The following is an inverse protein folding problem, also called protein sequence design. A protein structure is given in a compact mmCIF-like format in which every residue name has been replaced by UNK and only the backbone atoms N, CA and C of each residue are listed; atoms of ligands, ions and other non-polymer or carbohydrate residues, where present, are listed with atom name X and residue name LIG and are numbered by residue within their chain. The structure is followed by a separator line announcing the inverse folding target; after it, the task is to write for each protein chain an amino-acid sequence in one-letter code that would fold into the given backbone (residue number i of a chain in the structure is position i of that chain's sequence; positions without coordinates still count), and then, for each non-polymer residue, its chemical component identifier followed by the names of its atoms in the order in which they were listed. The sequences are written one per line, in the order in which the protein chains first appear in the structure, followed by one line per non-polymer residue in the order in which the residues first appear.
data_IF_281830259766
#
_entry.id   IF_281830259766
#
_cell.length_a   1.000
_cell.length_b   1.000
_cell.length_c   1.000
_cell.angle_alpha   90.00
_cell.angle_beta   90.00
_cell.angle_gamma   90.00
#
_symmetry.space_group_name_H-M   'P 1'
#
loop_
_entity.id
_entity.type
_entity.pdbx_description
1 polymer ?
#
# COMPACT_ATOMS: atom_id res chain seq x y z
N UNK A 1 36.97 -22.57 -26.42
CA UNK A 1 35.91 -21.94 -26.61
C UNK A 1 35.13 -22.74 -25.44
N UNK A 2 35.15 -23.15 -24.32
CA UNK A 2 34.33 -23.54 -23.11
C UNK A 2 33.99 -22.27 -22.14
N UNK A 3 34.61 -21.12 -22.48
CA UNK A 3 34.40 -20.39 -20.92
C UNK A 3 33.51 -19.34 -21.09
N UNK A 4 32.48 -19.21 -21.81
CA UNK A 4 31.39 -18.48 -22.13
C UNK A 4 30.19 -18.96 -21.76
N UNK A 5 29.94 -20.53 -21.28
CA UNK A 5 28.98 -21.50 -20.91
C UNK A 5 29.14 -21.12 -19.47
N UNK A 6 30.11 -21.10 -18.93
CA UNK A 6 30.53 -21.32 -17.50
C UNK A 6 29.63 -19.63 -16.34
N UNK A 7 29.88 -18.30 -17.26
CA UNK A 7 29.91 -17.47 -17.04
C UNK A 7 28.04 -17.31 -16.90
N UNK A 8 27.94 -17.50 -18.17
CA UNK A 8 26.17 -17.71 -18.04
C UNK A 8 25.33 -18.15 -16.85
N UNK A 9 26.00 -19.55 -16.90
CA UNK A 9 25.52 -20.80 -15.48
C UNK A 9 25.74 -20.04 -14.59
N UNK A 10 26.63 -19.41 -14.45
CA UNK A 10 27.17 -18.47 -12.54
C UNK A 10 26.06 -17.43 -12.58
N UNK A 11 26.10 -16.20 -13.65
CA UNK A 11 25.25 -15.79 -13.87
C UNK A 11 23.29 -15.80 -13.36
N UNK A 12 23.10 -17.60 -13.78
CA UNK A 12 21.25 -17.86 -14.07
C UNK A 12 21.51 -18.53 -12.28
N UNK A 13 22.62 -19.21 -11.77
CA UNK A 13 22.91 -19.62 -10.48
C UNK A 13 22.81 -18.45 -9.29
N UNK A 14 23.67 -17.29 -9.67
CA UNK A 14 23.55 -16.05 -8.81
C UNK A 14 21.96 -15.63 -8.27
N UNK A 15 20.90 -15.33 -9.66
CA UNK A 15 19.81 -14.79 -9.48
C UNK A 15 18.79 -16.15 -9.33
N UNK A 16 18.63 -17.28 -9.32
CA UNK A 16 18.24 -18.14 -8.54
C UNK A 16 18.68 -18.45 -7.08
N UNK A 17 20.02 -18.11 -6.76
CA UNK A 17 19.81 -17.79 -5.30
C UNK A 17 19.33 -17.16 -4.60
N UNK A 18 19.50 -15.93 -5.15
CA UNK A 18 18.85 -14.56 -4.74
C UNK A 18 17.21 -14.74 -4.61
N UNK A 19 16.59 -15.52 -5.28
CA UNK A 19 15.39 -16.46 -5.31
C UNK A 19 15.02 -17.84 -4.49
N UNK A 20 15.97 -18.30 -4.08
CA UNK A 20 15.93 -19.44 -3.00
C UNK A 20 16.00 -19.16 -1.89
N UNK A 21 16.99 -18.42 -1.20
CA UNK A 21 17.12 -17.72 0.41
C UNK A 21 16.11 -16.90 1.14
N UNK A 22 14.78 -16.91 0.23
CA UNK A 22 13.75 -15.85 0.45
C UNK A 22 12.58 -17.49 1.11
N UNK A 23 12.83 -18.56 0.64
CA UNK A 23 11.97 -20.08 0.71
C UNK A 23 12.23 -20.28 1.97
N UNK A 24 13.71 -20.35 2.86
CA UNK A 24 13.65 -21.45 3.99
C UNK A 24 12.80 -20.89 5.45
N UNK A 25 12.36 -19.79 5.24
CA UNK A 25 11.08 -19.97 6.80
C UNK A 25 9.72 -19.57 6.11
N UNK A 26 9.04 -20.54 7.58
CA UNK A 26 7.75 -20.41 6.67
C UNK A 26 6.80 -19.20 7.28
N UNK A 27 6.89 -18.00 6.42
CA UNK A 27 5.72 -17.19 6.23
C UNK A 27 5.25 -17.14 4.86
N UNK A 28 4.46 -17.82 4.17
CA UNK A 28 4.13 -17.25 3.20
C UNK A 28 3.27 -16.03 2.77
N UNK A 29 4.64 -15.00 2.46
CA UNK A 29 3.90 -13.76 2.08
C UNK A 29 3.63 -13.92 0.47
N UNK A 30 2.60 -13.64 -0.28
CA UNK A 30 2.03 -12.85 -1.56
C UNK A 30 2.19 -11.40 -1.37
N UNK A 31 3.08 -10.51 -2.07
CA UNK A 31 2.67 -9.23 -2.57
C UNK A 31 2.21 -9.09 -3.84
N UNK A 32 1.20 -8.36 -4.28
CA UNK A 32 0.79 -7.80 -5.21
C UNK A 32 1.61 -6.15 -5.37
N UNK A 33 2.31 -6.53 -6.38
CA UNK A 33 3.25 -5.54 -6.95
C UNK A 33 2.72 -4.54 -7.85
N UNK A 34 1.49 -3.57 -8.01
CA UNK A 34 1.05 -2.79 -8.35
C UNK A 34 1.61 -2.34 -10.07
N UNK A 35 2.77 -2.59 -10.18
CA UNK A 35 3.43 -2.10 -11.32
C UNK A 35 4.62 -3.20 -11.31
N UNK A 36 4.45 -4.08 -12.76
CA UNK A 36 5.28 -4.82 -13.27
C UNK A 36 6.43 -5.50 -12.39
N UNK A 37 6.55 -6.10 -11.56
CA UNK A 37 7.05 -7.63 -11.37
C UNK A 37 5.85 -8.68 -11.59
N UNK A 38 5.05 -9.02 -12.12
CA UNK A 38 4.44 -10.09 -12.50
C UNK A 38 4.83 -11.83 -11.80
N UNK A 39 5.79 -12.08 -10.78
CA UNK A 39 5.73 -13.18 -10.41
C UNK A 39 5.37 -13.36 -9.23
N UNK A 40 5.67 -12.52 -8.49
CA UNK A 40 5.41 -13.12 -6.68
C UNK A 40 4.12 -12.27 -6.31
N UNK A 41 3.07 -12.61 -6.07
CA UNK A 41 2.45 -12.27 -4.95
C UNK A 41 2.87 -12.92 -3.45
N UNK A 42 2.70 -12.44 -2.49
CA UNK A 42 3.55 -12.82 -1.73
C UNK A 42 1.84 -13.01 -0.37
N UNK A 43 1.79 -13.81 0.35
CA UNK A 43 0.61 -14.36 1.44
C UNK A 43 1.21 -14.13 2.73
N UNK A 44 0.65 -14.08 3.22
CA UNK A 44 0.81 -13.47 4.74
C UNK A 44 0.52 -14.89 5.78
N UNK A 45 0.80 -15.61 6.24
CA UNK A 45 0.26 -16.68 7.13
C UNK A 45 0.56 -17.12 8.50
N UNK A 46 -0.03 -16.51 9.40
CA UNK A 46 0.81 -16.79 11.10
C UNK A 46 1.17 -18.10 11.12
N UNK A 47 2.52 -18.78 12.13
CA UNK A 47 2.77 -19.89 12.08
C UNK A 47 1.64 -20.83 13.40
N UNK A 48 0.71 -21.60 12.70
CA UNK A 48 0.26 -22.94 13.29
C UNK A 48 0.73 -23.51 14.55
N UNK A 49 1.27 -23.24 16.05
CA UNK A 49 1.96 -24.30 16.45
C UNK A 49 0.73 -25.62 16.48
N UNK A 50 1.53 -26.62 16.23
CA UNK A 50 0.45 -28.01 16.37
C UNK A 50 1.85 -29.13 15.53
N UNK A 51 2.08 -29.84 15.87
CA UNK A 51 2.89 -31.26 15.38
C UNK A 51 2.87 -31.96 14.53
N UNK A 52 3.62 -32.35 13.97
CA UNK A 52 4.24 -33.44 12.78
C UNK A 52 3.18 -34.39 13.25
N UNK A 53 2.33 -35.25 12.59
CA UNK A 53 2.02 -36.06 12.47
C UNK A 53 1.73 -36.86 10.86
N UNK A 54 2.69 -37.73 10.49
CA UNK A 54 2.42 -38.76 8.95
C UNK A 54 1.50 -40.17 9.67
N UNK A 55 0.65 -39.32 8.77
CA UNK A 55 -0.14 -40.34 7.87
C UNK A 55 -1.23 -40.53 6.74
N UNK A 56 -0.80 -42.02 6.08
CA UNK A 56 -1.69 -42.50 4.45
C UNK A 56 -2.66 -41.88 4.42
N UNK A 57 -2.60 -42.03 2.56
CA UNK A 57 -3.92 -42.11 1.77
C UNK A 57 -5.25 -42.99 2.34
N UNK A 58 -6.32 -42.08 2.69
CA UNK A 58 -7.46 -42.29 1.94
C UNK A 58 -8.94 -41.69 2.12
N UNK A 59 -9.59 -41.68 0.53
CA UNK A 59 -10.78 -41.22 0.28
C UNK A 59 -11.78 -40.07 1.05
N UNK A 60 -12.12 -39.29 -0.31
CA UNK A 60 -13.03 -38.56 0.24
C UNK A 60 -14.33 -38.53 0.72
N UNK A 61 -14.65 -38.08 1.95
CA UNK A 61 -16.06 -38.43 2.11
C UNK A 61 -16.43 -36.78 1.71
N UNK A 62 -17.76 -36.87 1.06
CA UNK A 62 -18.52 -35.89 0.52
C UNK A 62 -18.75 -34.95 1.99
N UNK A 63 -18.31 -33.85 2.24
CA UNK A 63 -18.75 -33.11 3.40
C UNK A 63 -20.08 -32.62 3.59
N UNK A 64 -20.93 -32.81 4.63
CA UNK A 64 -22.18 -32.15 4.42
C UNK A 64 -22.31 -30.63 3.72
N UNK A 65 -23.22 -30.06 3.29
CA UNK A 65 -23.42 -28.37 2.94
C UNK A 65 -23.73 -28.35 4.40
N UNK A 66 -22.58 -27.63 5.58
CA UNK A 66 -23.60 -27.12 6.79
C UNK A 66 -23.85 -25.46 6.10
N UNK A 67 -25.66 -25.35 6.32
CA UNK A 67 -26.00 -24.54 5.86
C UNK A 67 -25.68 -23.60 7.09
N UNK A 68 -24.50 -22.30 6.50
CA UNK A 68 -23.97 -21.79 7.29
C UNK A 68 -24.64 -20.45 7.63
N UNK A 69 -25.99 -20.38 8.61
CA UNK A 69 -26.55 -19.19 9.19
C UNK A 69 -26.15 -18.51 9.38
N UNK A 70 -26.23 -17.50 8.10
CA UNK A 70 -25.38 -15.83 8.30
C UNK A 70 -26.03 -15.20 8.96
N UNK A 71 -25.01 -15.30 10.39
CA UNK A 71 -25.49 -14.10 11.56
C UNK A 71 -25.37 -13.03 10.70
N UNK A 72 -26.30 -12.07 10.89
CA UNK A 72 -25.79 -10.40 9.90
C UNK A 72 -25.01 -10.22 11.29
N UNK A 73 -23.73 -10.22 10.74
CA UNK A 73 -22.86 -9.58 11.51
C UNK A 73 -23.49 -7.80 11.93
N UNK A 74 -23.11 -7.99 13.06
CA UNK A 74 -23.23 -6.26 13.86
C UNK A 74 -22.37 -5.56 12.92
N UNK A 75 -21.43 -5.55 12.76
CA UNK A 75 -20.32 -4.75 12.08
C UNK A 75 -20.10 -5.21 10.30
N UNK A 76 -20.17 -4.14 9.21
CA UNK A 76 -19.46 -4.32 7.98
C UNK A 76 -18.02 -4.40 8.00
N UNK A 77 -17.47 -3.33 8.19
CA UNK A 77 -16.33 -3.20 7.57
C UNK A 77 -15.14 -3.32 9.03
N UNK A 78 -15.52 -4.13 10.01
CA UNK A 78 -14.55 -5.00 10.75
C UNK A 78 -14.91 -6.43 10.95
N UNK A 79 -14.12 -7.22 11.41
CA UNK A 79 -14.11 -8.57 11.50
C UNK A 79 -14.59 -9.20 12.81
N UNK A 80 -15.46 -9.74 13.05
CA UNK A 80 -15.83 -10.40 14.66
C UNK A 80 -15.00 -11.44 15.20
N UNK A 81 -15.03 -11.27 16.22
CA UNK A 81 -14.16 -12.16 17.04
C UNK A 81 -12.47 -11.91 17.17
N UNK A 82 -11.88 -10.97 16.55
CA UNK A 82 -10.74 -10.42 16.60
C UNK A 82 -10.79 -9.61 18.16
N UNK A 83 -9.41 -9.94 18.58
CA UNK A 83 -9.41 -9.26 19.84
C UNK A 83 -8.84 -7.75 20.06
N UNK A 84 -8.22 -7.56 18.85
CA UNK A 84 -7.30 -6.51 18.73
C UNK A 84 -7.93 -5.07 18.65
N UNK A 85 -9.13 -4.82 18.19
CA UNK A 85 -10.61 -3.96 18.34
C UNK A 85 -11.24 -3.69 19.60
N UNK A 86 -11.01 -3.00 20.38
CA UNK A 86 -12.33 -2.60 21.62
C UNK A 86 -13.41 -2.29 20.79
N UNK A 87 -14.23 -2.66 21.30
CA UNK A 87 -15.64 -2.13 20.87
C UNK A 87 -15.83 -0.68 20.77
N UNK A 88 -15.05 -0.09 21.40
CA UNK A 88 -15.58 1.77 21.06
C UNK A 88 -14.49 1.90 19.44
N UNK A 89 -13.41 1.46 19.66
CA UNK A 89 -12.31 1.32 18.43
C UNK A 89 -13.24 0.93 17.22
N UNK A 90 -13.99 -0.28 17.27
CA UNK A 90 -14.62 -0.95 16.37
C UNK A 90 -15.57 0.05 15.71
N UNK A 91 -16.62 0.75 16.83
CA UNK A 91 -17.61 0.91 16.16
C UNK A 91 -17.16 3.15 15.96
N UNK A 92 -16.30 3.42 16.50
CA UNK A 92 -15.40 4.61 15.90
C UNK A 92 -15.51 4.13 14.34
N UNK A 93 -14.08 3.21 14.18
CA UNK A 93 -13.99 2.61 12.23
C UNK A 93 -15.02 2.37 11.75
N UNK A 94 -16.64 1.89 12.11
CA UNK A 94 -17.60 1.58 11.41
C UNK A 94 -18.28 2.89 11.08
N UNK A 95 -18.01 3.91 11.99
CA UNK A 95 -18.69 5.06 11.64
C UNK A 95 -17.90 6.60 10.69
N UNK A 96 -16.99 6.11 11.01
CA UNK A 96 -15.94 7.19 10.49
C UNK A 96 -14.95 6.40 9.25
N UNK A 97 -14.79 5.31 9.06
CA UNK A 97 -13.47 4.85 8.03
C UNK A 97 -12.15 4.96 8.24
N UNK A 98 -11.88 5.24 9.36
CA UNK A 98 -10.52 5.40 9.75
C UNK A 98 -10.06 5.07 11.34
N UNK A 99 -9.15 4.72 11.69
CA UNK A 99 -8.86 4.68 13.26
C UNK A 99 -7.10 4.98 13.57
N UNK A 100 -7.38 5.54 14.50
CA UNK A 100 -5.72 5.86 14.64
C UNK A 100 -5.09 5.47 15.92
N UNK A 101 -3.82 4.33 15.84
CA UNK A 101 -3.71 3.88 16.88
C UNK A 101 -2.34 4.80 17.28
N UNK A 102 -2.49 5.20 18.24
CA UNK A 102 -0.83 6.28 19.04
C UNK A 102 0.30 5.50 19.72
N UNK A 103 1.76 5.73 19.09
CA UNK A 103 2.67 5.17 19.74
C UNK A 103 2.54 3.75 19.16
N UNK A 104 2.17 3.25 17.51
CA UNK A 104 2.75 1.66 17.73
C UNK A 104 4.06 1.85 17.44
N UNK A 105 4.81 2.56 16.99
CA UNK A 105 6.49 2.53 16.58
C UNK A 105 7.02 3.83 18.01
N UNK A 106 8.40 2.96 17.90
CA UNK A 106 8.71 4.18 19.20
C UNK A 106 10.19 4.82 17.67
N UNK A 107 10.57 5.91 17.77
CA UNK A 107 11.22 6.71 17.08
C UNK A 107 12.60 6.39 17.09
N UNK A 108 12.85 5.35 17.60
CA UNK A 108 14.60 5.07 17.20
C UNK A 108 14.06 3.47 16.19
N UNK A 109 13.25 3.19 15.96
CA UNK A 109 12.99 2.07 14.49
C UNK A 109 12.27 3.24 12.88
N UNK A 110 11.49 4.23 13.72
CA UNK A 110 11.50 5.44 12.42
C UNK A 110 12.47 5.60 11.97
N UNK A 111 13.77 6.37 12.47
CA UNK A 111 14.87 6.55 12.18
C UNK A 111 15.49 5.10 11.45
N UNK A 112 15.60 4.20 11.43
CA UNK A 112 15.97 3.24 10.08
C UNK A 112 15.51 2.90 9.56
N UNK A 113 13.98 3.53 8.90
CA UNK A 113 13.18 3.71 7.34
C UNK A 113 13.79 5.00 6.43
N UNK A 114 13.58 6.31 7.88
CA UNK A 114 14.33 7.53 7.44
C UNK A 114 15.54 7.13 7.07
N UNK A 115 16.55 7.14 7.11
CA UNK A 115 18.42 6.48 7.01
C UNK A 115 18.05 6.03 5.80
N UNK A 116 16.94 4.56 5.46
CA UNK A 116 17.15 4.17 4.64
C UNK A 116 16.76 4.54 2.84
N UNK A 117 15.48 5.52 3.15
CA UNK A 117 15.02 6.51 2.34
C UNK A 117 16.31 7.55 1.98
N UNK A 118 16.82 7.70 2.55
CA UNK A 118 17.92 9.11 2.82
C UNK A 118 19.33 8.46 1.74
N UNK A 119 19.88 6.93 2.16
CA UNK A 119 20.52 6.13 1.37
C UNK A 119 20.26 5.70 -0.21
N UNK A 120 18.93 5.52 -0.16
CA UNK A 120 18.39 5.41 -1.38
C UNK A 120 18.40 6.46 -2.08
N UNK A 121 17.73 7.59 -1.72
CA UNK A 121 17.08 8.87 -2.47
C UNK A 121 18.62 9.54 -3.06
N UNK A 122 19.41 9.42 -1.75
CA UNK A 122 21.18 9.90 -3.01
C UNK A 122 21.83 9.50 -3.74
N UNK A 123 21.36 8.35 -3.84
CA UNK A 123 21.81 7.23 -4.77
C UNK A 123 23.04 5.98 -3.94
N UNK A 124 23.37 6.38 -2.61
CA UNK A 124 24.56 5.22 -1.98
C UNK A 124 23.76 3.98 -2.07
N UNK A 125 22.48 4.08 -1.77
CA UNK A 125 22.14 2.50 -2.36
C UNK A 125 20.89 2.47 -3.17
N UNK A 126 21.54 1.29 -4.20
CA UNK A 126 20.55 0.84 -5.09
C UNK A 126 19.70 -0.09 -5.00
N UNK A 127 18.57 -0.10 -5.30
CA UNK A 127 17.65 -1.19 -5.05
C UNK A 127 17.09 -1.90 -6.47
N UNK A 128 17.44 -2.73 -6.98
CA UNK A 128 16.68 -2.99 -8.60
C UNK A 128 15.39 -2.78 -8.31
N UNK A 129 14.34 -2.25 -9.63
CA UNK A 129 13.44 -2.42 -9.57
C UNK A 129 12.69 -1.01 -8.57
N UNK A 130 13.25 -0.95 -7.63
CA UNK A 130 12.20 0.00 -7.32
C UNK A 130 12.10 1.32 -7.49
N UNK A 131 10.57 1.58 -7.64
CA UNK A 131 10.16 2.95 -7.86
C UNK A 131 10.64 3.79 -6.91
N UNK A 132 11.30 5.07 -7.96
CA UNK A 132 11.81 6.13 -7.00
C UNK A 132 10.97 7.45 -7.81
N UNK A 133 10.22 7.62 -7.28
CA UNK A 133 9.52 8.74 -7.83
C UNK A 133 10.22 10.36 -7.28
N UNK A 134 9.89 11.33 -8.56
CA UNK A 134 11.32 12.72 -8.05
C UNK A 134 9.53 13.53 -8.13
N UNK A 135 10.13 15.06 -7.38
CA UNK A 135 9.06 16.28 -7.45
C UNK A 135 9.39 16.22 -8.60
N UNK A 136 7.75 16.97 -9.58
CA UNK A 136 7.74 18.13 -10.49
C UNK A 136 8.38 19.54 -10.47
N UNK A 137 8.61 19.91 -9.39
CA UNK A 137 8.80 21.47 -9.54
C UNK A 137 10.21 21.10 -8.68
N UNK A 138 10.42 20.84 -7.51
CA UNK A 138 11.65 20.74 -7.09
C UNK A 138 12.77 20.68 -6.90
N UNK A 139 13.54 21.09 -7.05
CA UNK A 139 15.02 20.47 -7.61
C UNK A 139 15.78 19.89 -5.98
N UNK A 140 16.71 19.29 -6.71
CA UNK A 140 17.42 18.73 -5.23
C UNK A 140 18.63 19.62 -5.25
N UNK A 141 18.60 20.24 -3.99
CA UNK A 141 20.20 21.01 -3.58
C UNK A 141 21.43 20.79 -3.56
N UNK A 142 21.40 19.51 -3.24
CA UNK A 142 22.52 18.62 -3.82
C UNK A 142 23.21 18.36 -4.87
N UNK A 143 21.88 18.23 -5.89
CA UNK A 143 22.34 18.03 -7.51
C UNK A 143 21.23 18.40 -8.21
N UNK A 144 21.17 19.51 -8.81
CA UNK A 144 20.46 20.68 -9.40
C UNK A 144 20.12 19.86 -10.67
N UNK A 145 20.48 19.06 -11.50
CA UNK A 145 20.40 18.27 -12.38
C UNK A 145 18.89 17.58 -12.31
N UNK A 146 19.05 17.14 -10.95
CA UNK A 146 17.93 15.89 -10.42
C UNK A 146 16.67 16.84 -9.64
N UNK A 147 15.33 16.12 -9.75
CA UNK A 147 14.21 16.69 -8.94
C UNK A 147 14.37 15.62 -7.60
N UNK A 148 14.26 16.55 -6.38
CA UNK A 148 14.21 15.72 -5.01
C UNK A 148 13.02 14.38 -5.01
N UNK A 149 13.38 13.67 -4.78
CA UNK A 149 12.63 12.25 -4.55
C UNK A 149 11.87 12.51 -3.28
N UNK A 150 10.63 12.19 -3.86
CA UNK A 150 9.55 12.45 -3.07
C UNK A 150 8.52 11.29 -2.84
N UNK A 151 8.54 10.36 -3.07
CA UNK A 151 8.06 8.77 -2.97
C UNK A 151 9.15 7.54 -3.46
N UNK A 152 9.12 6.63 -2.68
CA UNK A 152 9.16 5.14 -3.13
C UNK A 152 8.10 4.30 -2.97
N UNK A 153 8.00 3.22 -3.61
CA UNK A 153 6.93 2.52 -3.91
C UNK A 153 7.65 0.77 -4.06
N UNK A 154 7.08 -0.16 -4.17
CA UNK A 154 6.83 -1.54 -4.20
C UNK A 154 8.28 -1.54 -3.17
N UNK A 155 8.24 -1.05 -1.38
CA UNK A 155 9.05 -1.55 -0.89
C UNK A 155 9.24 -3.28 -0.37
N UNK A 156 8.88 -4.02 -0.93
CA UNK A 156 8.95 -5.19 -0.81
C UNK A 156 10.20 -5.56 -1.57
N UNK A 157 10.76 -4.76 -2.11
CA UNK A 157 12.45 -5.30 -2.79
C UNK A 157 13.55 -4.58 -2.21
N UNK A 158 13.33 -3.93 -1.28
CA UNK A 158 14.18 -3.41 0.38
C UNK A 158 14.19 -4.17 1.42
N UNK A 159 14.94 -5.06 1.93
CA UNK A 159 14.40 -5.69 2.79
C UNK A 159 14.95 -4.77 4.23
N UNK A 160 14.67 -3.56 4.75
CA UNK A 160 15.36 -2.74 5.34
C UNK A 160 13.85 -2.63 5.11
N UNK A 161 13.04 -1.43 4.33
CA UNK A 161 11.71 -0.66 4.64
C UNK A 161 10.89 -1.77 4.29
N UNK A 162 11.06 -3.02 3.90
CA UNK A 162 10.13 -4.08 3.80
C UNK A 162 9.55 -4.70 4.95
N UNK A 163 10.28 -4.51 6.06
CA UNK A 163 10.06 -4.80 7.65
C UNK A 163 8.68 -4.31 8.23
N UNK A 164 8.20 -2.94 7.77
CA UNK A 164 7.08 -2.02 8.30
C UNK A 164 5.94 -2.93 7.79
N UNK A 165 6.35 -3.57 6.53
CA UNK A 165 4.81 -4.03 6.06
C UNK A 165 4.45 -5.43 6.59
N UNK A 166 5.76 -6.15 7.10
CA UNK A 166 5.62 -7.39 7.54
C UNK A 166 5.67 -7.70 9.25
N UNK A 167 5.72 -6.21 10.10
CA UNK A 167 6.00 -6.20 11.13
C UNK A 167 4.64 -6.51 11.88
N UNK A 168 4.64 -7.34 12.96
CA UNK A 168 3.83 -7.98 13.66
C UNK A 168 2.82 -7.49 13.90
N UNK A 169 3.06 -6.16 14.77
CA UNK A 169 2.14 -5.04 15.41
C UNK A 169 0.72 -4.66 13.98
N UNK A 170 1.16 -3.63 12.91
CA UNK A 170 0.92 -3.28 11.90
C UNK A 170 0.10 -4.51 11.26
N UNK A 171 0.54 -5.87 11.40
CA UNK A 171 -0.59 -7.40 10.63
C UNK A 171 -1.28 -7.52 11.68
N UNK A 172 -1.22 -7.67 13.34
CA UNK A 172 -2.46 -7.60 13.94
C UNK A 172 -3.41 -6.46 13.83
N UNK A 173 -2.93 -5.66 13.80
CA UNK A 173 -4.26 -4.53 13.47
C UNK A 173 -4.76 -4.78 12.52
N UNK A 174 -4.27 -4.99 11.37
CA UNK A 174 -4.78 -5.36 9.36
C UNK A 174 -5.48 -6.43 9.66
N UNK A 175 -5.18 -7.48 10.49
CA UNK A 175 -5.82 -8.65 10.85
C UNK A 175 -7.61 -8.04 10.90
N UNK A 176 -7.95 -7.72 11.80
CA UNK A 176 -9.12 -7.17 12.24
C UNK A 176 -9.77 -6.22 10.99
N UNK A 177 -9.54 -5.93 10.20
CA UNK A 177 -10.02 -5.84 8.85
C UNK A 177 -10.65 -6.40 7.48
N UNK A 178 -9.05 -7.05 7.24
CA UNK A 178 -8.91 -7.70 6.34
C UNK A 178 -8.69 -9.37 6.47
N UNK A 179 -8.70 -9.99 7.77
CA UNK A 179 -8.67 -11.37 8.00
C UNK A 179 -7.16 -11.70 8.48
N UNK A 180 -7.11 -13.09 8.60
CA UNK A 180 -5.50 -13.67 9.00
C UNK A 180 -4.64 -13.70 7.94
N UNK A 181 -5.33 -13.95 6.19
CA UNK A 181 -5.04 -14.42 4.93
C UNK A 181 -4.33 -13.04 4.87
N UNK A 182 -3.69 -12.03 5.02
CA UNK A 182 -3.38 -11.10 4.56
C UNK A 182 -2.45 -10.97 3.02
N UNK A 183 -2.52 -10.10 2.15
CA UNK A 183 -1.55 -9.61 1.01
C UNK A 183 -1.11 -7.96 1.05
N UNK A 184 -0.01 -7.62 1.21
CA UNK A 184 0.39 -6.09 0.76
C UNK A 184 0.24 -6.60 -0.70
N UNK A 185 -0.79 -5.30 -1.07
CA UNK A 185 -1.09 -4.88 -2.27
C UNK A 185 -0.06 -3.77 -2.76
N UNK A 186 0.14 -2.77 -2.09
CA UNK A 186 0.52 -1.47 -2.37
C UNK A 186 1.47 -0.93 -1.11
N UNK A 187 2.49 -0.44 -1.44
CA UNK A 187 3.56 0.09 -0.57
C UNK A 187 4.33 1.16 -0.97
N UNK A 188 4.35 2.34 0.34
CA UNK A 188 5.21 3.32 0.06
C UNK A 188 5.69 4.07 0.90
N UNK A 189 6.76 4.56 0.70
CA UNK A 189 7.48 5.68 2.03
C UNK A 189 7.39 6.82 1.09
N UNK A 190 6.79 8.04 1.69
CA UNK A 190 6.76 9.30 0.93
C UNK A 190 7.50 10.05 1.80
N UNK A 191 7.83 11.12 1.03
CA UNK A 191 9.09 12.31 1.70
C UNK A 191 8.26 13.15 1.04
N UNK A 192 7.00 14.24 1.71
CA UNK A 192 6.63 15.32 0.92
C UNK A 192 7.16 16.53 1.18
N UNK A 193 8.37 16.96 -0.34
CA UNK A 193 8.51 18.23 -0.15
C UNK A 193 7.37 19.91 0.69
N UNK A 194 8.19 20.47 0.92
CA UNK A 194 8.21 21.78 1.23
C UNK A 194 7.07 22.62 -0.39
N UNK A 195 6.42 22.79 -0.11
CA UNK A 195 5.56 23.47 -1.47
C UNK A 195 6.33 24.62 -1.99
N UNK A 196 6.00 24.96 -3.37
CA UNK A 196 6.78 25.62 -4.12
C UNK A 196 5.91 26.91 -4.78
N UNK A 197 4.84 27.32 -4.01
CA UNK A 197 3.48 28.04 -4.38
C UNK A 197 2.84 27.45 -5.33
N UNK A 198 2.58 26.35 -6.07
CA UNK A 198 2.05 26.11 -6.95
C UNK A 198 1.27 24.34 -6.10
N UNK A 199 0.97 24.53 -5.08
CA UNK A 199 0.33 23.64 -4.50
C UNK A 199 0.46 22.20 -4.88
N UNK A 200 1.88 21.79 -6.13
CA UNK A 200 2.88 20.52 -6.44
C UNK A 200 2.60 19.50 -5.01
N UNK A 201 2.85 20.10 -3.70
CA UNK A 201 2.97 18.96 -2.81
C UNK A 201 1.15 18.42 -2.34
N UNK A 202 0.35 18.93 -2.90
CA UNK A 202 -0.67 18.77 -2.31
C UNK A 202 -1.23 17.36 -2.72
N UNK A 203 -1.70 16.46 -2.23
CA UNK A 203 -2.14 15.76 -2.60
C UNK A 203 -3.94 15.47 -2.65
N UNK A 204 -4.92 15.59 -4.15
CA UNK A 204 -6.36 15.63 -4.02
C UNK A 204 -6.91 14.94 -3.08
N UNK A 205 -8.28 15.46 -2.93
CA UNK A 205 -9.14 14.23 -2.58
C UNK A 205 -9.18 12.91 -3.56
N UNK A 206 -9.33 12.16 -2.92
CA UNK A 206 -9.46 10.50 -3.59
C UNK A 206 -9.60 9.57 -2.71
N UNK A 207 -9.91 8.23 -3.57
CA UNK A 207 -10.25 7.04 -2.70
C UNK A 207 -9.32 5.92 -2.80
N UNK A 208 -8.61 5.63 -2.16
CA UNK A 208 -7.86 4.49 -2.87
C UNK A 208 -8.35 3.25 -3.33
N UNK A 209 -9.37 2.91 -3.36
CA UNK A 209 -10.24 1.95 -4.04
C UNK A 209 -9.75 2.20 -5.88
N UNK A 210 -9.64 3.17 -6.25
CA UNK A 210 -9.38 3.41 -7.49
C UNK A 210 -8.37 2.63 -8.10
N UNK A 211 -7.62 2.28 -6.98
CA UNK A 211 -6.58 2.00 -7.60
C UNK A 211 -6.30 0.64 -7.73
N UNK A 212 -7.42 -0.19 -7.07
CA UNK A 212 -7.63 -1.46 -6.32
C UNK A 212 -8.57 -2.28 -7.17
N UNK A 213 -8.32 -2.77 -8.56
CA UNK A 213 -9.19 -3.48 -9.25
C UNK A 213 -9.88 -5.41 -8.48
N UNK A 214 -9.52 -4.98 -7.24
CA UNK A 214 -10.44 -6.41 -6.63
C UNK A 214 -11.52 -5.99 -5.40
N UNK A 215 -11.89 -7.19 -5.49
CA UNK A 215 -13.07 -6.82 -4.36
C UNK A 215 -13.16 -7.99 -3.25
N UNK A 216 -14.38 -8.32 -2.32
CA UNK A 216 -14.41 -7.15 -1.94
C UNK A 216 -13.83 -6.18 -1.16
N UNK A 217 -14.01 -4.44 -1.30
CA UNK A 217 -13.79 -3.41 -0.56
C UNK A 217 -13.50 -3.53 0.73
N UNK A 218 -14.78 -3.75 1.31
CA UNK A 218 -14.36 -4.38 3.01
C UNK A 218 -14.02 -5.12 3.53
N UNK A 219 -12.66 -5.56 2.51
CA UNK A 219 -11.35 -6.53 2.88
C UNK A 219 -10.54 -5.82 2.50
N UNK A 220 -9.77 -4.18 2.48
CA UNK A 220 -8.85 -3.89 2.17
C UNK A 220 -8.78 -2.83 3.38
N UNK A 221 -7.48 -2.78 3.99
CA UNK A 221 -6.84 -1.56 4.74
C UNK A 221 -6.16 -1.07 4.22
N UNK A 222 -5.38 0.31 4.38
CA UNK A 222 -4.15 1.28 4.25
C UNK A 222 -3.72 0.97 5.57
N UNK A 223 -2.94 0.80 6.46
CA UNK A 223 -1.67 1.30 7.25
C UNK A 223 -1.13 2.63 6.50
N UNK A 224 -1.01 3.56 7.58
CA UNK A 224 -0.70 5.04 7.45
C UNK A 224 0.60 5.19 8.53
N UNK A 225 1.64 5.24 8.85
CA UNK A 225 2.39 5.24 10.19
C UNK A 225 3.23 7.18 9.89
N UNK A 226 3.28 7.70 10.61
CA UNK A 226 4.05 8.85 10.99
C UNK A 226 5.24 8.69 10.92
N UNK A 227 6.40 8.96 9.97
CA UNK A 227 7.95 8.59 10.49
C UNK A 227 8.22 9.95 11.29
N UNK A 228 7.73 11.17 11.18
CA UNK A 228 8.17 12.32 11.85
C UNK A 228 6.46 12.98 11.96
N UNK A 229 6.79 14.31 13.17
CA UNK A 229 5.40 14.87 12.84
C UNK A 229 4.75 15.34 12.33
N UNK A 230 3.63 14.44 11.97
CA UNK A 230 2.67 15.13 11.21
C UNK A 230 1.56 16.09 11.29
N UNK A 231 1.56 17.62 10.76
CA UNK A 231 0.42 18.50 11.25
C UNK A 231 -0.38 19.11 10.30
N UNK A 232 -1.64 19.80 10.53
CA UNK A 232 -2.03 20.78 8.95
C UNK A 232 -0.64 21.74 8.59
N UNK A 233 0.29 22.32 8.91
CA UNK A 233 1.12 23.11 8.46
C UNK A 233 1.85 22.21 7.69
N UNK A 234 2.91 21.33 7.79
CA UNK A 234 3.02 20.37 7.10
C UNK A 234 2.34 19.24 6.04
N UNK A 235 1.04 19.17 6.10
CA UNK A 235 0.33 18.67 4.72
C UNK A 235 -0.56 17.49 5.58
N UNK A 236 -0.42 17.58 6.43
CA UNK A 236 -1.33 16.08 7.36
C UNK A 236 -2.45 15.65 6.44
N UNK A 237 -2.89 14.15 6.43
CA UNK A 237 -4.26 13.68 5.86
C UNK A 237 -5.05 14.61 6.31
N UNK A 238 -6.03 14.47 5.59
CA UNK A 238 -7.25 14.99 5.42
C UNK A 238 -7.96 14.23 5.18
N UNK A 239 -9.10 13.71 6.28
CA UNK A 239 -10.58 12.83 5.48
C UNK A 239 -11.53 13.40 6.06
N UNK A 240 -13.05 12.75 4.83
CA UNK A 240 -14.30 13.07 4.90
C UNK A 240 -14.86 11.76 5.72
N UNK A 241 -14.76 12.17 7.31
CA UNK A 241 -15.58 10.67 8.21
C UNK A 241 -16.92 10.42 7.42
N UNK A 242 -17.28 8.85 7.68
CA UNK A 242 -18.12 8.43 7.35
C UNK A 242 -18.33 8.43 5.55
N UNK A 243 -17.54 8.85 4.74
CA UNK A 243 -17.44 8.88 3.20
C UNK A 243 -17.21 7.41 2.46
N UNK A 244 -16.51 6.57 3.35
CA UNK A 244 -16.46 5.29 3.18
C UNK A 244 -17.90 4.06 3.13
N UNK A 245 -18.63 4.47 3.60
CA UNK A 245 -20.63 4.23 3.68
C UNK A 245 -20.77 4.06 2.03
N UNK A 246 -20.30 5.42 1.50
CA UNK A 246 -20.71 5.38 -0.17
C UNK A 246 -20.20 4.76 -1.13
N UNK A 247 -20.17 5.15 -2.34
CA UNK A 247 -19.73 4.50 -3.41
C UNK A 247 -18.45 4.76 -3.76
N UNK A 248 -17.40 4.06 -4.71
CA UNK A 248 -16.16 4.30 -5.37
C UNK A 248 -16.67 5.83 -6.50
N UNK A 249 -16.51 6.82 -6.02
CA UNK A 249 -16.29 7.77 -7.37
C UNK A 249 -15.56 8.22 -8.30
N UNK A 250 -15.95 9.26 -9.13
CA UNK A 250 -15.13 9.46 -10.91
C UNK A 250 -13.74 9.81 -10.04
N UNK A 251 -12.27 9.12 -10.44
CA UNK A 251 -11.70 9.83 -11.01
C UNK A 251 -10.68 10.50 -11.95
N UNK A 252 -10.32 11.60 -12.01
CA UNK A 252 -9.47 12.17 -13.19
C UNK A 252 -8.01 12.79 -12.44
N UNK A 253 -7.23 12.63 -13.34
CA UNK A 253 -5.94 13.92 -13.57
C UNK A 253 -6.35 15.15 -13.29
N UNK A 254 -5.87 15.76 -11.99
CA UNK A 254 -6.52 17.11 -11.88
C UNK A 254 -5.75 17.97 -12.56
N UNK A 255 -6.45 19.08 -12.80
CA UNK A 255 -5.97 20.41 -13.82
C UNK A 255 -5.07 20.86 -12.87
N UNK A 256 -3.98 21.35 -13.38
CA UNK A 256 -3.23 22.38 -12.53
C UNK A 256 -2.52 23.36 -13.35
N UNK A 257 -2.20 24.73 -12.78
CA UNK A 257 -1.80 26.05 -13.58
C UNK A 257 -1.20 25.48 -14.44
N UNK A 258 -0.08 24.74 -14.81
CA UNK A 258 0.88 24.24 -15.75
C UNK A 258 0.85 23.23 -16.44
N UNK A 259 -0.68 22.95 -16.47
CA UNK A 259 -1.08 21.64 -17.34
C UNK A 259 -1.18 20.34 -16.10
N UNK A 260 -1.53 18.97 -16.60
CA UNK A 260 -1.79 17.76 -15.93
C UNK A 260 -1.17 17.17 -15.13
N UNK A 261 -1.40 17.74 -13.66
CA UNK A 261 -0.26 16.76 -12.78
C UNK A 261 -0.50 14.95 -12.89
N UNK A 262 -0.05 14.65 -13.78
CA UNK A 262 -0.11 12.83 -14.15
C UNK A 262 0.30 12.33 -12.66
N UNK A 263 1.02 12.61 -11.73
CA UNK A 263 1.69 11.98 -10.56
C UNK A 263 0.21 11.62 -9.32
N UNK A 264 -1.03 12.12 -9.49
CA UNK A 264 -2.57 11.85 -8.51
C UNK A 264 -3.34 11.68 -9.41
N UNK A 265 -4.32 10.61 -9.28
CA UNK A 265 -6.16 11.25 -9.20
C UNK A 265 -6.29 11.61 -8.47
N UNK A 266 -7.58 12.30 -8.68
CA UNK A 266 -8.54 12.90 -7.47
C UNK A 266 -9.85 12.48 -7.96
N UNK A 267 -11.05 12.70 -7.17
CA UNK A 267 -11.87 13.03 -7.41
C UNK A 267 -12.82 13.84 -8.07
N UNK A 268 -13.24 13.30 -9.02
CA UNK A 268 -14.22 14.53 -10.17
C UNK A 268 -14.82 15.00 -9.65
N UNK A 269 -15.13 16.68 -9.77
CA UNK A 269 -15.72 17.41 -9.26
C UNK A 269 -16.20 17.48 -7.71
N UNK A 270 -15.74 16.74 -7.08
CA UNK A 270 -16.31 17.09 -5.70
C UNK A 270 -16.26 18.23 -4.92
N UNK A 271 -17.41 18.54 -4.70
CA UNK A 271 -17.59 19.82 -3.92
C UNK A 271 -17.33 19.75 -2.48
N UNK A 272 -16.13 20.85 -2.55
CA UNK A 272 -14.78 20.63 -1.00
C UNK A 272 -16.18 21.62 0.18
N UNK A 273 -16.91 22.44 -0.37
CA UNK A 273 -17.31 23.03 0.69
C UNK A 273 -18.60 22.70 1.55
N UNK A 274 -19.30 21.43 1.42
CA UNK A 274 -20.12 20.69 2.02
C UNK A 274 -19.73 19.97 2.81
N UNK A 275 -18.90 19.31 2.82
CA UNK A 275 -18.14 18.49 3.80
C UNK A 275 -17.71 18.09 4.91
N UNK A 276 -18.07 18.28 6.27
CA UNK A 276 -17.09 18.01 7.49
C UNK A 276 -15.46 17.26 7.20
N UNK A 277 -14.41 17.79 6.76
CA UNK A 277 -13.41 17.21 7.32
C UNK A 277 -12.34 17.38 8.41
N UNK A 278 -11.79 16.21 8.64
CA UNK A 278 -10.66 15.84 9.65
C UNK A 278 -9.42 15.55 9.80
N UNK A 279 -8.84 16.84 9.99
CA UNK A 279 -7.11 16.97 10.03
C UNK A 279 -6.66 15.78 11.21
N UNK A 280 -6.05 14.88 10.42
CA UNK A 280 -5.46 13.63 10.99
C UNK A 280 -3.84 14.03 11.57
N UNK A 281 -3.88 15.06 12.59
CA UNK A 281 -2.35 15.37 13.33
C UNK A 281 -1.51 14.26 14.28
N UNK A 282 -0.92 13.62 13.69
CA UNK A 282 -0.07 12.73 14.66
C UNK A 282 1.60 12.70 14.92
N UNK A 283 1.66 12.29 15.97
CA UNK A 283 3.20 12.22 16.43
C UNK A 283 4.06 10.88 15.78
N UNK A 284 5.26 11.09 15.97
CA UNK A 284 5.79 9.95 15.13
C UNK A 284 6.06 9.05 15.63
N UNK A 285 5.76 7.72 14.79
CA UNK A 285 5.16 6.31 16.26
C UNK A 285 3.35 6.12 15.72
N UNK A 286 2.67 7.38 15.24
CA UNK A 286 1.66 7.15 14.87
C UNK A 286 0.61 6.60 13.55
N UNK A 287 -0.04 5.36 13.64
CA UNK A 287 -0.55 5.01 12.64
C UNK A 287 -2.05 5.27 12.46
N UNK A 288 -2.24 5.54 11.09
CA UNK A 288 -3.80 5.48 11.37
C UNK A 288 -4.13 4.38 9.91
N UNK A 289 -5.04 3.12 10.52
CA UNK A 289 -5.64 2.52 9.52
C UNK A 289 -6.99 3.20 8.74
N UNK A 290 -7.27 2.98 7.72
CA UNK A 290 -8.26 3.73 6.92
C UNK A 290 -9.29 2.80 5.90
N UNK A 291 -10.15 2.31 5.74
CA UNK A 291 -10.92 2.16 4.53
C UNK A 291 -10.77 2.72 3.08
N UNK A 292 -10.36 1.70 1.65
CA UNK A 292 -10.11 2.19 0.90
C UNK A 292 -11.20 3.28 -0.24
N UNK A 293 -12.26 3.14 0.46
CA UNK A 293 -13.53 4.04 -0.05
C UNK A 293 -13.11 5.48 0.90
N UNK A 294 -12.52 5.66 1.71
CA UNK A 294 -12.36 6.94 2.63
C UNK A 294 -12.16 7.87 2.06
N UNK A 295 -12.62 8.81 1.79
CA UNK A 295 -12.81 10.06 0.82
C UNK A 295 -11.23 10.86 1.22
N UNK A 296 -10.08 10.51 1.47
CA UNK A 296 -9.14 11.13 2.00
C UNK A 296 -8.04 12.02 0.76
N UNK A 297 -7.14 12.80 1.63
CA UNK A 297 -6.39 13.53 1.08
C UNK A 297 -5.00 14.05 1.59
N UNK A 298 -4.03 15.40 1.19
CA UNK A 298 -3.21 15.98 2.57
C UNK A 298 -3.42 17.09 1.83
N UNK A 299 -2.83 18.14 2.32
CA UNK A 299 -2.49 19.42 2.18
C UNK A 299 -1.41 19.72 1.70
N UNK A 300 -1.15 21.00 1.39
CA UNK A 300 0.50 21.14 0.81
C UNK A 300 1.69 21.75 2.09
N UNK A 301 2.52 20.89 1.69
CA UNK A 301 3.61 21.15 3.02
C UNK A 301 3.78 22.68 2.99
N UNK A 302 3.23 23.51 4.07
CA UNK A 302 3.77 24.94 4.24
C UNK A 302 4.80 25.41 4.89
N UNK A 303 5.70 24.68 5.41
CA UNK A 303 6.87 24.16 6.31
C UNK A 303 7.90 24.24 5.37
N UNK A 304 9.50 24.33 5.94
CA UNK A 304 10.35 24.41 5.29
C UNK A 304 11.11 23.37 5.14
N UNK A 305 10.76 22.20 5.76
CA UNK A 305 11.04 20.87 6.23
C UNK A 305 10.21 20.02 5.11
N UNK A 306 10.62 18.92 5.11
CA UNK A 306 10.19 17.84 4.37
C UNK A 306 9.44 17.02 5.52
N UNK A 307 8.44 16.02 5.07
CA UNK A 307 7.69 15.34 6.09
C UNK A 307 7.23 13.67 5.72
N UNK A 308 8.08 13.10 6.27
CA UNK A 308 8.08 11.33 6.19
C UNK A 308 7.12 10.88 6.43
N UNK A 309 6.67 9.70 5.95
CA UNK A 309 5.54 8.51 6.37
C UNK A 309 5.77 7.25 5.37
N UNK A 310 5.36 5.97 5.86
CA UNK A 310 5.45 4.68 5.62
C UNK A 310 3.93 4.58 5.38
N UNK A 311 3.36 3.74 4.17
CA UNK A 311 2.31 2.91 4.35
C UNK A 311 2.25 1.74 3.31
N UNK A 312 1.47 0.81 3.61
CA UNK A 312 1.06 -0.60 3.10
C UNK A 312 -0.34 -1.09 3.20
N UNK A 313 -0.90 -0.93 2.21
CA UNK A 313 -2.55 -1.43 1.93
C UNK A 313 -2.43 -2.88 1.85
N UNK A 314 -3.22 -3.51 3.14
CA UNK A 314 -3.44 -4.99 3.05
C UNK A 314 -4.98 -4.97 2.41
N UNK A 315 -4.81 -6.18 1.66
CA UNK A 315 -6.23 -6.97 1.51
C UNK A 315 -6.17 -8.36 1.95
N UNK A 316 -7.54 -8.89 1.66
CA UNK A 316 -7.65 -10.39 1.87
C UNK A 316 -7.15 -11.21 0.97
N UNK A 317 -6.53 -12.07 1.30
CA UNK A 317 -6.15 -13.37 0.10
C UNK A 317 -7.42 -13.32 -0.73
N UNK A 318 -8.44 -13.40 -0.16
CA UNK A 318 -9.77 -14.12 -0.77
C UNK A 318 -10.75 -12.95 -1.67
N UNK A 319 -9.78 -11.94 -2.11
CA UNK A 319 -10.02 -10.65 -2.89
C UNK A 319 -10.00 -11.06 -4.22
N UNK A 320 -10.70 -10.80 -5.32
CA UNK A 320 -10.87 -11.48 -6.55
C UNK A 320 -10.70 -10.19 -7.33
N UNK A 321 -9.79 -10.37 -8.73
CA UNK A 321 -10.36 -8.78 -9.62
C UNK A 321 -11.72 -8.98 -10.51
N UNK A 322 -12.26 -7.67 -10.20
CA UNK A 322 -13.11 -7.56 -11.19
C UNK A 322 -12.81 -7.12 -12.40
N UNK A 323 -13.62 -7.19 -13.73
CA UNK A 323 -13.33 -6.77 -14.99
C UNK A 323 -14.09 -5.19 -14.26
N UNK A 324 -12.91 -4.18 -15.21
CA UNK A 324 -13.05 -2.94 -14.76
C UNK A 324 -13.38 -2.28 -16.09
N UNK A 325 -13.42 -2.79 -17.37
CA UNK A 325 -13.96 -2.21 -18.67
C UNK A 325 -15.19 -1.24 -18.16
N UNK A 326 -15.75 -0.05 -19.23
CA UNK A 326 -16.40 0.95 -18.64
C UNK A 326 -16.82 1.44 -17.97
N UNK A 327 -15.60 0.99 -16.57
CA UNK A 327 -15.49 1.58 -15.47
C UNK A 327 -14.16 2.80 -15.28
N UNK A 328 -15.00 3.67 -14.07
CA UNK A 328 -13.56 4.65 -13.61
C UNK A 328 -11.89 4.14 -13.51
N UNK A 329 -11.71 3.22 -12.96
CA UNK A 329 -10.70 2.27 -13.22
C UNK A 329 -10.28 1.35 -14.35
N UNK A 330 -11.00 2.27 -15.18
CA UNK A 330 -10.47 0.85 -16.62
C UNK A 330 -9.12 1.70 -16.74
N UNK A 331 -9.17 2.89 -16.86
CA UNK A 331 -8.07 4.13 -16.73
C UNK A 331 -6.43 3.31 -15.88
N UNK A 332 -6.46 2.55 -14.55
CA UNK A 332 -5.94 2.20 -14.23
C UNK A 332 -5.02 1.02 -14.73
N UNK A 333 -6.12 0.09 -15.46
CA UNK A 333 -5.60 -1.05 -15.73
C UNK A 333 -4.97 -0.85 -17.28
N UNK A 334 -5.13 0.20 -17.94
CA UNK A 334 -4.65 0.56 -19.28
C UNK A 334 -2.93 1.00 -18.77
N UNK A 335 -3.03 1.44 -17.30
CA UNK A 335 -1.87 2.05 -17.06
C UNK A 335 -1.17 1.24 -16.59
N UNK A 336 -1.34 0.04 -16.18
CA UNK A 336 -0.61 -1.29 -15.59
C UNK A 336 0.22 -2.00 -16.77
N UNK A 337 -0.42 -2.02 -17.64
CA UNK A 337 -0.45 -2.59 -18.74
C UNK A 337 0.81 -2.12 -19.99
N UNK A 338 0.27 -0.93 -19.98
CA UNK A 338 1.59 0.33 -20.87
C UNK A 338 2.70 -0.17 -20.04
N UNK A 339 2.88 0.34 -18.03
CA UNK A 339 3.93 0.12 -17.47
C UNK A 339 4.77 -1.37 -18.02
N UNK A 340 3.90 -2.33 -17.92
CA UNK A 340 4.20 -3.76 -18.16
C UNK A 340 5.34 -4.11 -19.16
N UNK A 341 4.27 -3.10 -20.59
CA UNK A 341 5.12 -3.14 -21.83
C UNK A 341 6.56 -2.41 -21.91
N UNK A 342 6.26 -1.48 -21.38
CA UNK A 342 7.86 -0.41 -21.37
C UNK A 342 8.89 -1.47 -20.65
N UNK A 343 8.62 -1.93 -19.26
CA UNK A 343 9.55 -3.56 -18.87
C UNK A 343 9.97 -4.19 -19.62
N UNK A 344 9.47 -4.37 -20.27
CA UNK A 344 9.33 -5.53 -21.45
C UNK A 344 8.47 -7.26 -21.12
N UNK A 345 7.75 -6.81 -20.45
CA UNK A 345 6.40 -7.98 -19.86
C UNK A 345 5.84 -7.91 -20.69
N UNK A 346 5.01 -8.74 -21.80
CA UNK A 346 4.23 -8.94 -22.40
C UNK A 346 2.82 -9.54 -21.96
N UNK A 347 2.12 -8.39 -20.99
CA UNK A 347 0.95 -8.80 -20.54
C UNK A 347 -0.16 -8.08 -21.88
N UNK A 348 -0.96 -9.21 -22.19
CA UNK A 348 -2.51 -8.53 -22.57
C UNK A 348 -3.40 -8.09 -21.82
N UNK A 349 -3.74 -8.43 -20.58
CA UNK A 349 -4.54 -8.03 -19.54
C UNK A 349 -4.16 -7.67 -18.21
N UNK A 350 -4.95 -6.69 -17.85
CA UNK A 350 -4.70 -6.63 -16.16
C UNK A 350 -4.55 -7.60 -15.39
N UNK A 351 -5.22 -8.84 -15.31
CA UNK A 351 -5.15 -9.85 -14.28
C UNK A 351 -4.16 -10.48 -14.84
N UNK A 352 -3.49 -10.64 -16.05
CA UNK A 352 -2.36 -11.37 -15.92
C UNK A 352 -1.20 -10.47 -15.60
N UNK A 353 -0.59 -9.39 -14.70
CA UNK A 353 -0.15 -8.61 -13.71
C UNK A 353 -0.20 -9.03 -12.47
N UNK A 354 -1.37 -10.27 -12.33
CA UNK A 354 -1.76 -10.55 -10.89
C UNK A 354 -1.23 -11.52 -10.23
N UNK A 355 -0.84 -12.17 -11.16
CA UNK A 355 -0.41 -13.43 -11.24
C UNK A 355 1.01 -13.94 -11.77
#
# INVERSE_FOLDING_TARGET
MPCLLLDKMVAFATALRAAVVVVVRPVNIRCLAFYANAKHAYRITKPQSGTVGLHHEQQHPQQPQQQQRRYKSQFRFTLEGGTKLSASQRQFYEDNGYLVVRGLFEPRELQAFSKRFEEIACGRAKVPGLTVMRDIALKDAANPDKYVVNKLQDLFLDDQLWQYCIDPRVLDWAEAFVGPNQMAVHTMLINKPPDTGGLTSRHPLHQDLHYFPFRPADRIVCSWTAIERVVRENGCLVAVPGSHKGPLLEHEYPEWKDGVNKAYHGIKKFEQASERRVHLEMEPGDTVFFHPLLIHGSGANRSKGFRKAISCHYAASECEYIDVAGTSQEIIAKEVIEIAHRRGLPISDYSEAAH
#
